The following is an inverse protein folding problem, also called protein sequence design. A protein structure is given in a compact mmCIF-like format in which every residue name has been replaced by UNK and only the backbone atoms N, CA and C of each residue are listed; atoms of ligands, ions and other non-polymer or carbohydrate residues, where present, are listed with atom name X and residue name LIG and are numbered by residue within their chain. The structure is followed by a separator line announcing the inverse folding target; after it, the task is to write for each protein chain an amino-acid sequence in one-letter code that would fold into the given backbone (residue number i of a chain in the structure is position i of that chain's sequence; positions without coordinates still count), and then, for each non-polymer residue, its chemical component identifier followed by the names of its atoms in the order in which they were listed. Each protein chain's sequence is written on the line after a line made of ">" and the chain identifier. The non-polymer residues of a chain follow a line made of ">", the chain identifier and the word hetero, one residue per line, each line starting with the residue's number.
data_IF_935754207046
#
_entry.id   IF_935754207046
#
_cell.length_a   1.000
_cell.length_b   1.000
_cell.length_c   1.000
_cell.angle_alpha   90.00
_cell.angle_beta   90.00
_cell.angle_gamma   90.00
#
_symmetry.space_group_name_H-M   'P 1'
#
loop_
_entity.id
_entity.type
_entity.pdbx_description
1 polymer ?
#
# COMPACT_ATOMS: atom_id res chain seq x y z
N UNK A 1 19.56 21.14 -8.55
CA UNK A 1 18.61 20.28 -8.69
C UNK A 1 18.07 20.04 -7.00
N UNK A 2 16.81 21.19 -7.02
CA UNK A 2 16.60 20.75 -5.65
C UNK A 2 16.09 19.49 -5.47
N UNK A 3 16.01 19.28 -3.96
CA UNK A 3 15.94 17.77 -3.28
C UNK A 3 14.11 18.32 -3.31
N UNK A 4 13.26 17.41 -3.96
CA UNK A 4 12.01 17.31 -3.69
C UNK A 4 12.01 17.30 -2.30
N UNK A 5 11.59 18.04 -1.35
CA UNK A 5 10.78 17.92 -0.23
C UNK A 5 9.46 17.85 -0.16
N UNK A 6 9.23 16.34 0.14
CA UNK A 6 7.66 15.88 0.06
C UNK A 6 7.70 15.89 1.84
N UNK A 7 6.80 16.85 2.01
CA UNK A 7 6.64 17.12 3.13
C UNK A 7 5.66 15.91 3.47
N UNK A 8 5.86 15.60 4.79
CA UNK A 8 5.30 14.29 5.63
C UNK A 8 6.01 13.05 5.12
N UNK A 9 6.93 13.31 4.23
CA UNK A 9 7.77 11.62 3.45
C UNK A 9 9.01 11.95 4.81
N UNK A 10 9.26 10.81 5.50
CA UNK A 10 10.28 9.96 6.66
C UNK A 10 11.05 9.27 5.60
N UNK A 11 12.33 9.76 4.88
CA UNK A 11 13.18 8.58 4.13
C UNK A 11 14.12 8.32 4.76
N UNK A 12 14.41 6.71 5.16
CA UNK A 12 15.30 6.24 5.77
C UNK A 12 16.90 5.57 4.64
N UNK A 13 16.23 5.11 3.28
CA UNK A 13 17.08 4.79 1.92
C UNK A 13 16.59 4.82 1.02
N UNK A 14 17.60 5.21 -0.54
CA UNK A 14 17.41 5.37 -1.42
C UNK A 14 18.09 5.09 -2.50
N UNK A 15 17.50 3.59 -2.76
CA UNK A 15 18.29 2.73 -3.74
C UNK A 15 18.41 3.05 -5.30
N UNK A 16 19.43 2.95 -5.43
CA UNK A 16 19.60 3.15 -6.82
C UNK A 16 19.00 2.32 -7.85
N UNK A 17 17.99 1.17 -7.93
CA UNK A 17 17.03 0.94 -9.09
C UNK A 17 15.56 1.25 -9.11
N UNK A 18 15.64 0.32 -10.59
CA UNK A 18 14.29 0.83 -10.91
C UNK A 18 13.10 -0.22 -10.27
N UNK A 19 12.05 0.20 -9.91
CA UNK A 19 10.91 -0.19 -9.81
C UNK A 19 9.89 -0.56 -10.69
N UNK A 20 9.52 -1.28 -11.21
CA UNK A 20 8.48 -0.79 -12.57
C UNK A 20 6.97 -1.27 -11.74
N UNK A 21 7.38 -2.04 -10.72
CA UNK A 21 6.01 -2.35 -10.24
C UNK A 21 5.80 -2.23 -8.87
N UNK A 22 4.97 -1.60 -8.46
CA UNK A 22 4.48 -0.87 -6.80
C UNK A 22 2.99 -1.79 -6.48
N UNK A 23 3.32 -2.51 -5.33
CA UNK A 23 2.07 -3.33 -5.00
C UNK A 23 1.49 -2.31 -3.62
N UNK A 24 0.34 -1.93 -3.67
CA UNK A 24 -0.11 -0.91 -2.50
C UNK A 24 -1.61 -2.05 -2.07
N UNK A 25 -1.83 -1.93 -0.01
CA UNK A 25 -2.65 -1.60 0.37
C UNK A 25 -2.67 -1.17 1.17
N UNK A 26 -4.22 -0.62 1.68
CA UNK A 26 -4.34 0.19 3.38
C UNK A 26 -5.43 -1.12 3.85
N UNK A 27 -4.93 -0.74 5.60
CA UNK A 27 -5.63 -1.06 6.07
C UNK A 27 -6.55 -0.25 6.52
N UNK A 28 -8.16 -0.82 6.85
CA UNK A 28 -8.94 0.29 6.96
C UNK A 28 -10.23 -0.72 6.81
N UNK A 29 -11.11 0.21 6.57
CA UNK A 29 -12.62 -0.49 5.33
C UNK A 29 -12.40 -1.18 4.79
N UNK A 30 -11.61 -1.16 2.93
CA UNK A 30 -11.15 -1.97 2.33
C UNK A 30 -10.33 -3.00 2.63
N UNK A 31 -10.26 -3.76 3.96
CA UNK A 31 -9.06 -4.93 4.31
C UNK A 31 -9.84 -5.86 5.22
N UNK A 32 -10.77 -6.03 4.57
CA UNK A 32 -11.48 -7.67 5.20
C UNK A 32 -10.89 -8.33 5.61
N UNK A 33 -10.86 -8.89 7.13
CA UNK A 33 -9.46 -9.87 7.83
C UNK A 33 -8.66 -9.30 7.51
N UNK A 34 -7.80 -8.41 7.49
CA UNK A 34 -6.61 -8.09 7.43
C UNK A 34 -5.74 -8.90 6.06
N UNK A 35 -6.58 -9.17 4.78
CA UNK A 35 -6.14 -10.39 3.73
C UNK A 35 -5.32 -9.05 3.12
N UNK A 36 -5.84 -7.78 2.86
CA UNK A 36 -5.20 -7.04 1.39
C UNK A 36 -3.51 -7.08 2.30
N UNK A 37 -3.39 -6.66 3.46
CA UNK A 37 -2.45 -5.92 4.11
C UNK A 37 -1.27 -7.38 4.61
N UNK A 38 -2.30 -8.04 4.89
CA UNK A 38 -1.23 -9.66 5.33
C UNK A 38 -0.67 -9.97 4.23
N UNK A 39 -0.99 -9.78 3.41
CA UNK A 39 -0.49 -10.33 1.82
C UNK A 39 0.88 -9.41 1.58
N UNK A 40 0.86 -8.37 1.40
CA UNK A 40 1.73 -7.39 1.19
C UNK A 40 3.05 -7.86 2.27
N UNK A 41 2.43 -7.42 4.02
CA UNK A 41 3.15 -8.01 4.72
C UNK A 41 3.94 -9.39 5.09
N UNK A 42 3.14 -10.25 4.49
CA UNK A 42 3.66 -11.54 3.96
C UNK A 42 5.25 -11.59 2.59
N UNK A 43 4.82 -10.97 1.65
CA UNK A 43 5.76 -10.62 1.00
C UNK A 43 6.77 -9.88 1.51
N UNK A 44 7.01 -9.14 2.09
CA UNK A 44 8.22 -7.92 3.15
C UNK A 44 8.83 -9.02 3.38
N UNK A 45 7.91 -10.27 4.02
CA UNK A 45 9.10 -11.00 4.96
C UNK A 45 9.43 -12.34 3.91
N UNK A 46 9.63 -13.13 3.02
CA UNK A 46 9.56 -13.82 2.13
C UNK A 46 10.45 -13.24 0.80
N UNK A 47 10.14 -11.73 0.44
CA UNK A 47 11.34 -11.70 -0.58
C UNK A 47 11.93 -10.22 0.55
N UNK A 48 12.79 -11.08 1.45
CA UNK A 48 13.56 -9.31 2.53
C UNK A 48 12.98 -8.74 2.57
N UNK A 49 12.27 -7.78 1.97
CA UNK A 49 12.07 -6.50 1.22
C UNK A 49 12.55 -5.40 2.49
N UNK A 50 13.36 -4.17 2.41
CA UNK A 50 13.93 -3.48 2.91
C UNK A 50 13.21 -1.78 3.21
N UNK A 51 13.40 -1.60 4.33
CA UNK A 51 11.99 -0.31 4.37
C UNK A 51 12.67 0.87 3.96
N UNK A 52 12.25 1.82 2.81
CA UNK A 52 13.00 2.84 2.64
C UNK A 52 12.44 4.02 3.02
N UNK A 53 11.04 4.26 3.31
CA UNK A 53 10.34 5.44 3.87
C UNK A 53 9.24 4.96 4.55
N UNK A 54 8.50 6.22 5.21
CA UNK A 54 7.03 6.10 5.98
C UNK A 54 6.49 7.09 5.59
N UNK A 55 5.18 7.32 5.66
CA UNK A 55 4.67 9.05 5.29
C UNK A 55 4.35 8.95 7.27
N UNK A 56 4.79 10.78 7.54
CA UNK A 56 4.35 10.57 8.80
C UNK A 56 3.28 11.09 9.00
N UNK A 57 2.69 10.38 10.24
CA UNK A 57 1.03 10.34 10.74
C UNK A 57 0.52 11.46 10.71
N UNK A 58 1.44 12.75 11.40
CA UNK A 58 1.12 13.55 12.14
C UNK A 58 -0.29 14.51 11.11
N UNK A 59 -0.36 15.01 9.96
CA UNK A 59 -0.75 15.64 9.06
C UNK A 59 -1.89 14.95 8.34
N UNK A 60 -1.86 13.33 8.70
CA UNK A 60 -2.98 12.82 7.97
C UNK A 60 -4.24 11.98 8.56
N UNK A 61 -3.78 11.51 10.23
CA UNK A 61 -4.21 10.81 11.27
C UNK A 61 -5.00 11.70 12.22
N UNK A 62 -6.40 11.73 11.97
CA UNK A 62 -6.91 12.16 13.57
C UNK A 62 -6.76 10.38 14.85
N UNK A 63 -5.85 11.39 15.43
CA UNK A 63 -5.36 10.12 16.54
C UNK A 63 -6.53 10.19 17.35
N UNK A 64 -7.76 10.24 17.88
CA UNK A 64 -8.74 10.51 18.38
C UNK A 64 -9.72 9.38 18.09
N UNK A 65 -9.57 8.84 16.26
CA UNK A 65 -10.09 7.93 15.73
C UNK A 65 -9.09 6.67 15.73
N UNK A 66 -7.74 7.20 15.08
CA UNK A 66 -7.08 5.50 14.80
C UNK A 66 -5.70 6.21 16.05
N UNK A 67 -6.56 5.38 17.17
CA UNK A 67 -5.19 5.70 18.10
C UNK A 67 -4.10 5.11 18.32
N UNK A 68 -2.73 5.89 18.83
CA UNK A 68 -1.63 5.33 18.95
C UNK A 68 -1.57 4.28 20.23
N UNK A 69 -0.71 2.85 19.65
CA UNK A 69 -0.63 1.88 20.92
C UNK A 69 0.57 2.45 21.94
N UNK A 70 0.68 2.23 23.18
CA UNK A 70 1.78 1.92 23.89
C UNK A 70 2.03 0.15 23.42
N UNK A 71 3.44 0.31 23.71
CA UNK A 71 4.07 -1.36 23.72
C UNK A 71 5.20 -1.06 24.21
N UNK A 72 5.86 -2.56 24.70
CA UNK A 72 7.25 -2.69 25.16
C UNK A 72 8.03 -3.11 24.34
N UNK A 73 9.15 -2.46 24.00
CA UNK A 73 10.18 -3.23 22.91
C UNK A 73 11.19 -4.65 23.44
N UNK A 74 11.52 -4.65 22.98
CA UNK A 74 12.27 -5.88 23.46
C UNK A 74 13.41 -5.58 24.43
N UNK A 75 14.08 -4.24 24.60
CA UNK A 75 14.65 -3.59 25.85
C UNK A 75 13.95 -3.41 27.05
N UNK A 76 12.92 -4.02 26.96
CA UNK A 76 11.85 -3.55 28.18
C UNK A 76 11.19 -2.08 28.37
N UNK A 77 11.67 -1.43 27.46
CA UNK A 77 10.99 0.34 27.36
C UNK A 77 9.58 0.52 26.84
N UNK A 78 8.92 1.51 27.22
CA UNK A 78 7.45 1.88 26.43
C UNK A 78 7.93 2.62 25.62
N UNK A 79 7.33 2.19 24.82
CA UNK A 79 7.55 2.63 23.18
C UNK A 79 5.45 3.11 22.58
N UNK A 80 5.85 4.16 21.89
CA UNK A 80 4.51 4.75 21.32
C UNK A 80 4.45 4.00 19.93
N UNK A 81 3.72 2.94 19.50
CA UNK A 81 2.97 2.99 17.93
C UNK A 81 2.53 3.64 17.01
N UNK A 82 2.70 4.41 16.66
CA UNK A 82 1.74 5.46 15.49
C UNK A 82 1.04 5.05 14.68
N UNK A 83 0.10 5.11 14.13
CA UNK A 83 -0.49 4.36 12.47
C UNK A 83 0.78 4.78 11.52
N UNK A 84 1.10 3.65 10.55
CA UNK A 84 2.11 3.76 9.75
C UNK A 84 1.72 3.21 8.49
N UNK A 85 2.60 3.88 7.50
CA UNK A 85 2.42 3.75 6.53
C UNK A 85 3.47 3.70 5.90
N UNK A 86 4.43 2.98 5.49
CA UNK A 86 5.50 1.92 5.02
C UNK A 86 6.31 1.65 3.63
N UNK A 87 7.04 2.14 2.86
CA UNK A 87 7.44 1.89 2.11
C UNK A 87 8.59 0.59 2.06
N UNK A 88 8.37 -0.18 1.35
CA UNK A 88 9.49 -1.43 1.39
C UNK A 88 10.15 -1.76 -0.39
N UNK A 89 11.07 -1.76 -0.47
CA UNK A 89 11.74 -2.12 -1.83
C UNK A 89 12.14 -3.96 -2.24
N UNK A 90 12.51 -4.78 -2.79
CA UNK A 90 13.23 -6.14 -3.11
C UNK A 90 13.59 -5.96 -4.69
N UNK A 91 14.97 -5.91 -4.73
CA UNK A 91 15.53 -5.82 -6.12
C UNK A 91 15.67 -7.21 -6.21
N UNK A 92 15.46 -7.70 -7.04
CA UNK A 92 16.01 -9.50 -7.04
C UNK A 92 17.07 -9.64 -7.48
N UNK A 93 17.96 -10.63 -7.12
CA UNK A 93 19.53 -10.76 -7.59
C UNK A 93 20.22 -10.68 -8.38
N UNK A 94 19.83 -10.96 -9.62
CA UNK A 94 19.52 -10.86 -11.09
C UNK A 94 18.96 -9.79 -12.18
N UNK A 95 18.55 -8.98 -11.49
CA UNK A 95 17.64 -8.24 -12.52
C UNK A 95 17.20 -6.75 -11.90
N UNK A 96 17.89 -6.12 -12.48
CA UNK A 96 18.50 -4.55 -12.41
C UNK A 96 16.73 -3.76 -12.14
N UNK A 97 15.89 -4.51 -12.01
CA UNK A 97 14.01 -4.08 -11.47
C UNK A 97 13.58 -4.73 -10.52
N UNK A 98 13.53 -3.82 -9.38
CA UNK A 98 12.58 -4.24 -8.47
C UNK A 98 11.04 -4.30 -8.40
N UNK A 99 10.25 -4.77 -7.20
CA UNK A 99 9.24 -4.30 -6.51
C UNK A 99 9.16 -3.73 -5.44
N UNK A 100 8.37 -2.22 -5.58
CA UNK A 100 7.88 -1.43 -4.60
C UNK A 100 6.69 -1.80 -3.74
N UNK A 101 6.21 -2.30 -2.54
CA UNK A 101 5.76 -2.38 -1.53
C UNK A 101 5.33 -1.45 -0.96
N UNK A 102 3.96 -1.13 -1.03
CA UNK A 102 3.17 -0.14 -0.49
C UNK A 102 2.01 -0.53 1.13
N UNK A 103 2.42 -0.85 2.29
CA UNK A 103 1.32 -1.00 3.01
C UNK A 103 1.27 0.07 4.42
N UNK A 104 -0.08 0.22 4.62
CA UNK A 104 -0.23 1.48 5.07
C UNK A 104 -1.78 1.02 5.78
N UNK A 105 -2.18 2.38 6.60
CA UNK A 105 -3.13 2.65 7.05
C UNK A 105 -3.85 3.86 6.55
N UNK A 106 -5.31 3.02 6.27
CA UNK A 106 -6.03 4.71 5.62
C UNK A 106 -6.22 6.10 6.39
N UNK A 107 -5.65 7.26 5.67
CA UNK A 107 -5.80 8.70 5.94
C UNK A 107 -7.19 8.96 6.53
N UNK A 108 -7.68 9.56 7.77
CA UNK A 108 -8.64 9.96 8.07
C UNK A 108 -8.75 11.67 7.32
N UNK A 109 -7.54 12.35 7.16
CA UNK A 109 -7.52 13.52 6.61
C UNK A 109 -6.39 13.69 5.46
N UNK A 110 -7.07 14.94 4.09
CA UNK A 110 -6.00 15.28 3.62
C UNK A 110 -5.82 14.20 2.37
N UNK A 111 -6.78 13.45 2.04
CA UNK A 111 -6.62 12.22 1.02
C UNK A 111 -5.85 12.67 -0.33
N UNK A 112 -5.97 13.99 -0.52
CA UNK A 112 -5.19 14.36 -1.94
C UNK A 112 -4.19 14.61 -1.53
N UNK A 113 -3.70 15.10 -0.37
CA UNK A 113 -2.54 15.08 -0.45
C UNK A 113 -1.30 13.89 -0.26
N UNK A 114 -1.95 12.68 0.28
CA UNK A 114 -1.70 11.94 1.04
C UNK A 114 -1.29 10.56 -0.34
N UNK A 115 -2.17 10.76 -1.05
CA UNK A 115 -2.43 10.52 -2.61
C UNK A 115 -1.05 10.70 -3.73
N UNK A 116 -0.48 11.84 -3.13
CA UNK A 116 0.44 12.55 -4.10
C UNK A 116 1.17 12.14 -4.09
N UNK A 117 2.01 11.49 -1.99
CA UNK A 117 3.24 11.50 -1.77
C UNK A 117 2.85 10.21 -1.88
N UNK A 118 2.39 9.12 -1.99
CA UNK A 118 2.36 7.90 -2.64
C UNK A 118 2.55 7.82 -4.33
N UNK A 119 1.95 8.37 -5.14
CA UNK A 119 1.99 9.11 -6.68
C UNK A 119 3.54 9.48 -6.65
N UNK A 120 4.16 10.48 -5.90
CA UNK A 120 5.97 10.96 -6.48
C UNK A 120 6.66 9.44 -5.89
N UNK A 121 6.22 9.08 -4.57
CA UNK A 121 6.84 7.70 -4.79
C UNK A 121 7.28 6.70 -5.82
N UNK A 122 5.70 6.71 -6.16
CA UNK A 122 5.90 5.69 -7.43
C UNK A 122 6.68 6.53 -8.51
N UNK A 123 6.37 7.86 -9.27
CA UNK A 123 7.35 8.58 -10.00
C UNK A 123 8.84 8.47 -9.82
N UNK A 124 9.50 8.23 -8.57
CA UNK A 124 11.24 8.75 -8.21
C UNK A 124 11.17 7.39 -8.52
N UNK A 125 11.02 6.05 -8.38
CA UNK A 125 11.37 5.05 -8.80
C UNK A 125 10.75 4.26 -10.12
N UNK A 126 10.22 5.11 -11.19
CA UNK A 126 9.93 4.82 -12.47
C UNK A 126 9.01 4.00 -12.41
N UNK A 127 8.10 3.32 -11.39
CA UNK A 127 7.09 2.46 -11.55
C UNK A 127 5.73 2.90 -12.91
N UNK A 128 5.84 2.10 -13.33
CA UNK A 128 4.95 1.59 -14.47
C UNK A 128 3.91 0.90 -14.43
N UNK A 129 3.70 0.15 -13.22
CA UNK A 129 2.34 -0.73 -13.30
C UNK A 129 2.09 -0.11 -11.41
N UNK A 130 1.04 0.04 -10.93
CA UNK A 130 0.61 0.12 -9.75
C UNK A 130 -0.72 -0.98 -9.65
N UNK A 131 -0.73 -1.84 -8.59
CA UNK A 131 -1.49 -3.08 -8.49
C UNK A 131 -2.10 -2.81 -6.96
N UNK A 132 -3.12 -2.12 -7.04
CA UNK A 132 -3.65 -1.68 -5.40
C UNK A 132 -4.49 -2.79 -5.37
N UNK A 133 -4.52 -3.41 -4.22
CA UNK A 133 -5.18 -5.04 -3.55
C UNK A 133 -5.71 -4.47 -2.28
N UNK A 134 -7.24 -5.22 -2.40
CA UNK A 134 -8.58 -4.55 -1.24
C UNK A 134 -9.43 -6.23 -0.76
N UNK A 135 -9.83 -5.90 0.25
CA UNK A 135 -10.60 -7.12 0.66
C UNK A 135 -11.68 -6.47 1.22
N UNK A 136 -13.17 -7.19 0.58
CA UNK A 136 -14.55 -6.71 1.42
C UNK A 136 -15.23 -8.21 1.50
N UNK A 137 -16.01 -7.58 2.68
CA UNK A 137 -17.27 -8.66 3.31
C UNK A 137 -18.33 -9.17 2.02
N UNK A 138 -18.33 -10.01 1.68
CA UNK A 138 -19.28 -10.24 0.88
C UNK A 138 -20.18 -11.81 1.29
N UNK A 139 -21.49 -12.01 0.90
CA UNK A 139 -21.53 -13.51 1.58
C UNK A 139 -21.58 -14.61 0.43
N UNK A 140 -20.25 -14.43 0.12
CA UNK A 140 -19.52 -15.53 0.37
C UNK A 140 -19.31 -16.68 1.17
N UNK A 141 -19.44 -18.29 0.82
CA UNK A 141 -19.38 -19.38 2.26
C UNK A 141 -17.71 -19.43 1.69
N UNK A 142 -17.11 -19.70 3.15
CA UNK A 142 -15.65 -20.22 3.82
C UNK A 142 -15.57 -21.25 3.21
N UNK A 143 -16.33 -22.11 2.46
CA UNK A 143 -15.88 -23.49 1.84
C UNK A 143 -15.59 -23.42 -0.10
N UNK A 144 -15.56 -21.98 -0.61
CA UNK A 144 -15.48 -22.28 -2.07
C UNK A 144 -14.50 -21.28 -1.95
N UNK A 145 -14.06 -21.26 -3.35
CA UNK A 145 -12.68 -20.50 -3.78
C UNK A 145 -13.34 -19.09 -3.58
N UNK A 146 -12.58 -18.04 -2.96
CA UNK A 146 -12.52 -16.47 -3.18
C UNK A 146 -12.66 -16.27 -4.26
N UNK A 147 -14.06 -15.42 -4.49
CA UNK A 147 -14.04 -14.53 -5.68
C UNK A 147 -13.19 -13.15 -5.84
N UNK A 148 -12.48 -12.91 -6.81
CA UNK A 148 -11.43 -11.79 -7.30
C UNK A 148 -12.12 -11.31 -8.02
N UNK A 149 -12.23 -9.47 -7.79
CA UNK A 149 -12.88 -8.89 -8.47
C UNK A 149 -12.15 -7.71 -8.74
N UNK A 150 -12.03 -6.66 -9.29
CA UNK A 150 -11.02 -5.13 -9.43
C UNK A 150 -11.57 -4.65 -10.90
N UNK A 151 -10.88 -3.63 -11.08
CA UNK A 151 -10.85 -2.79 -12.41
C UNK A 151 -9.52 -2.39 -13.12
N UNK A 152 -9.35 -1.65 -14.33
CA UNK A 152 -8.33 -1.76 -14.44
C UNK A 152 -8.20 -0.24 -15.45
N UNK A 153 -6.76 0.80 -15.55
CA UNK A 153 -6.56 1.71 -15.86
C UNK A 153 -6.98 1.97 -17.46
N UNK A 154 -6.33 0.96 -18.42
CA UNK A 154 -6.10 1.09 -19.13
C UNK A 154 -7.21 -0.02 -20.44
N UNK A 155 -6.97 -0.15 -21.41
CA UNK A 155 -7.36 -1.18 -22.49
C UNK A 155 -6.85 -2.35 -22.55
N UNK A 156 -5.42 -2.32 -22.71
CA UNK A 156 -4.58 -3.73 -22.63
C UNK A 156 -4.59 -4.36 -20.71
N UNK A 157 -4.82 -3.66 -19.72
CA UNK A 157 -4.61 -3.97 -18.55
C UNK A 157 -6.00 -4.80 -18.37
N UNK A 158 -7.12 -4.27 -18.95
CA UNK A 158 -8.69 -4.36 -18.59
C UNK A 158 -8.38 -5.90 -19.63
N UNK A 159 -7.90 -6.34 -20.85
CA UNK A 159 -8.03 -7.01 -21.10
C UNK A 159 -7.14 -8.25 -20.33
N UNK A 160 -5.69 -7.89 -19.93
CA UNK A 160 -5.22 -9.26 -18.51
C UNK A 160 -6.30 -9.33 -17.76
N UNK A 161 -6.80 -8.37 -16.85
CA UNK A 161 -7.61 -9.15 -15.94
C UNK A 161 -9.03 -9.41 -16.27
N UNK A 162 -8.93 -9.55 -17.45
CA UNK A 162 -10.26 -10.43 -18.34
C UNK A 162 -10.03 -12.15 -18.33
N UNK A 163 -8.44 -12.01 -18.85
CA UNK A 163 -7.81 -13.04 -19.34
C UNK A 163 -7.91 -13.42 -17.52
N UNK A 164 -7.31 -12.99 -16.61
CA UNK A 164 -6.84 -13.45 -15.51
C UNK A 164 -8.42 -13.87 -14.69
N UNK A 165 -9.31 -14.19 -15.64
CA UNK A 165 -10.57 -14.28 -14.68
C UNK A 165 -11.21 -13.67 -13.91
N UNK A 166 -10.94 -11.95 -13.57
CA UNK A 166 -10.87 -10.97 -12.51
C UNK A 166 -12.45 -10.06 -13.25
N UNK A 167 -13.61 -10.16 -12.50
CA UNK A 167 -14.66 -9.46 -13.23
C UNK A 167 -14.38 -8.36 -12.49
N UNK A 168 -14.98 -7.20 -13.18
CA UNK A 168 -15.37 -5.89 -13.26
C UNK A 168 -16.38 -5.56 -11.97
N UNK A 169 -16.38 -4.97 -11.47
CA UNK A 169 -16.94 -4.29 -10.10
C UNK A 169 -17.97 -3.01 -10.73
N UNK A 170 -19.33 -3.84 -10.61
CA UNK A 170 -20.20 -2.20 -11.29
C UNK A 170 -20.28 -1.40 -9.72
N UNK A 171 -20.01 -1.78 -8.65
CA UNK A 171 -20.41 -1.11 -7.39
C UNK A 171 -20.28 0.33 -8.07
N UNK A 172 -21.41 1.19 -7.34
CA UNK A 172 -21.24 2.70 -7.03
C UNK A 172 -21.57 3.04 -5.34
N UNK A 173 -20.84 3.84 -4.51
CA UNK A 173 -21.46 4.15 -3.32
C UNK A 173 -19.88 4.79 -2.43
N UNK A 174 -19.97 4.81 -1.20
CA UNK A 174 -18.69 5.43 -0.80
C UNK A 174 -17.58 4.64 -1.35
N UNK A 175 -16.38 5.01 -1.42
CA UNK A 175 -15.33 4.72 -1.13
C UNK A 175 -14.32 5.04 -0.40
N UNK A 176 -13.00 4.27 -0.58
CA UNK A 176 -12.13 4.28 0.39
C UNK A 176 -10.74 4.93 -0.43
N UNK A 177 -9.39 5.31 0.19
CA UNK A 177 -8.06 5.85 -0.27
C UNK A 177 -7.87 5.09 -1.27
N UNK A 178 -7.87 3.51 -1.60
CA UNK A 178 -7.61 2.86 -2.72
C UNK A 178 -7.99 3.44 -4.29
N UNK A 179 -9.09 4.44 -4.08
CA UNK A 179 -9.51 4.82 -5.53
C UNK A 179 -8.85 6.42 -5.76
N UNK A 180 -8.51 7.03 -4.63
CA UNK A 180 -7.81 8.27 -4.73
C UNK A 180 -6.34 8.45 -5.25
N UNK A 181 -5.74 7.57 -5.79
CA UNK A 181 -4.70 7.68 -6.86
C UNK A 181 -4.58 6.36 -8.12
#
# INVERSE_FOLDING_TARGET
>A
MDGFHMDGLITHETPDVKLPTMIVAFAGWPDAAEAATRAIRYMVRKLPAKKIAEIDPEEFFDFTVVRPQTRVNRRGERIIRWPRNDFYYYPPDETQSGILLYVGTEPNLKWRAFSNIVCEMALKYEVKLVVSLGALLDAVPHTREPRITGRASSKDLTEKVKWLGIQNSGYQGPTGIHTAF
#
